data_IF_337482279354
#
_entry.id   IF_337482279354
#
_cell.length_a   1.000
_cell.length_b   1.000
_cell.length_c   1.000
_cell.angle_alpha   90.00
_cell.angle_beta   90.00
_cell.angle_gamma   90.00
#
_symmetry.space_group_name_H-M   'P 1'
#
loop_
_entity.id
_entity.type
_entity.pdbx_description
1 polymer ?
#
# COMPACT_ATOMS: atom_id res chain seq x y z
N UNK A 1 -30.32 3.26 41.82
CA UNK A 1 -29.02 3.32 40.57
C UNK A 1 -28.23 4.41 40.43
N UNK A 2 -29.05 5.72 39.69
CA UNK A 2 -28.16 6.35 39.83
C UNK A 2 -27.43 7.12 40.82
N UNK A 3 -27.46 7.25 41.96
CA UNK A 3 -26.65 7.74 43.01
C UNK A 3 -25.79 6.78 43.32
N UNK A 4 -25.59 5.96 42.78
CA UNK A 4 -24.54 4.64 43.10
C UNK A 4 -23.19 4.84 41.52
N UNK A 5 -23.74 5.52 40.92
CA UNK A 5 -22.64 5.79 39.73
C UNK A 5 -23.37 6.70 39.38
N UNK A 6 -22.95 8.24 40.35
CA UNK A 6 -23.00 9.44 40.20
C UNK A 6 -23.46 10.12 38.80
N UNK A 7 -24.52 9.37 37.90
CA UNK A 7 -24.75 10.16 36.60
C UNK A 7 -26.28 10.62 37.09
N UNK A 8 -26.46 11.93 36.23
CA UNK A 8 -27.62 12.77 35.90
C UNK A 8 -28.77 12.16 35.82
N UNK A 9 -29.48 11.74 36.62
CA UNK A 9 -30.90 11.27 36.06
C UNK A 9 -31.50 11.46 34.99
N UNK A 10 -31.78 12.54 34.26
CA UNK A 10 -31.84 12.99 32.69
C UNK A 10 -31.17 11.97 31.81
N UNK A 11 -29.92 11.77 31.63
CA UNK A 11 -29.30 11.39 31.39
C UNK A 11 -29.25 9.65 31.47
N UNK A 12 -29.79 9.01 32.52
CA UNK A 12 -30.18 7.92 32.47
C UNK A 12 -31.46 7.54 31.88
N UNK A 13 -32.09 8.07 31.56
CA UNK A 13 -33.79 8.22 31.26
C UNK A 13 -33.60 8.30 29.11
N UNK A 14 -32.50 9.31 29.29
CA UNK A 14 -32.67 9.26 27.80
C UNK A 14 -31.79 7.99 27.38
N UNK A 15 -30.54 7.70 28.09
CA UNK A 15 -30.11 6.16 27.52
C UNK A 15 -31.46 5.19 27.71
N UNK A 16 -32.24 4.84 28.54
CA UNK A 16 -33.22 3.98 28.20
C UNK A 16 -34.03 4.37 27.44
N UNK A 17 -33.89 5.16 26.53
CA UNK A 17 -35.51 5.64 25.66
C UNK A 17 -34.71 5.49 24.27
N UNK A 18 -33.17 5.67 23.84
CA UNK A 18 -32.69 5.72 22.67
C UNK A 18 -31.21 5.06 23.21
N UNK A 19 -31.13 3.57 23.07
CA UNK A 19 -29.53 2.85 23.62
C UNK A 19 -29.13 2.62 22.39
N UNK A 20 -29.31 3.40 21.34
CA UNK A 20 -28.05 3.79 20.12
C UNK A 20 -27.67 5.26 19.71
N UNK A 21 -26.74 6.02 20.16
CA UNK A 21 -26.65 7.33 19.69
C UNK A 21 -26.79 7.46 17.94
N UNK A 22 -27.52 8.37 17.73
CA UNK A 22 -27.00 8.72 15.88
C UNK A 22 -26.02 8.67 15.33
N UNK A 23 -24.99 8.59 16.25
CA UNK A 23 -23.21 8.10 15.78
C UNK A 23 -22.87 6.87 15.42
N UNK A 24 -24.04 6.05 16.78
CA UNK A 24 -23.51 3.90 16.33
C UNK A 24 -24.30 3.79 15.15
N UNK A 25 -25.88 4.46 14.77
CA UNK A 25 -26.63 3.95 14.41
C UNK A 25 -25.50 4.14 12.34
N UNK A 26 -24.98 5.48 12.32
CA UNK A 26 -24.12 5.83 11.31
C UNK A 26 -23.26 5.03 11.41
N UNK A 27 -22.15 4.89 12.36
CA UNK A 27 -21.63 3.85 12.10
C UNK A 27 -21.61 2.41 11.98
N UNK A 28 -22.56 2.23 12.09
CA UNK A 28 -23.41 0.61 12.10
C UNK A 28 -23.51 0.63 10.35
N UNK A 29 -23.95 1.57 10.10
CA UNK A 29 -24.48 2.04 8.48
C UNK A 29 -23.30 1.84 7.76
N UNK A 30 -22.20 3.00 8.05
CA UNK A 30 -20.62 3.22 7.26
C UNK A 30 -20.28 1.41 7.38
N UNK A 31 -20.07 1.11 8.28
CA UNK A 31 -20.19 -0.44 8.63
C UNK A 31 -20.37 -1.73 7.59
N UNK A 32 -21.43 -1.08 7.15
CA UNK A 32 -22.22 -2.23 6.03
C UNK A 32 -21.79 -1.88 5.05
N UNK A 33 -21.27 -0.99 4.37
CA UNK A 33 -20.69 0.08 3.22
C UNK A 33 -19.23 -0.92 3.34
N UNK A 34 -18.30 -0.81 4.60
CA UNK A 34 -17.14 -0.88 4.30
C UNK A 34 -17.33 -2.85 3.95
N UNK A 35 -18.12 -3.37 4.73
CA UNK A 35 -18.24 -4.79 4.48
C UNK A 35 -18.32 -5.57 3.17
N UNK A 36 -19.39 -4.67 2.02
CA UNK A 36 -19.67 -4.96 0.64
C UNK A 36 -18.17 -4.58 -0.10
N UNK A 37 -17.69 -3.54 -0.18
CA UNK A 37 -16.54 -3.05 -0.89
C UNK A 37 -15.51 -3.94 -0.03
N UNK A 38 -15.47 -4.39 1.14
CA UNK A 38 -14.08 -5.39 0.90
C UNK A 38 -14.60 -6.78 0.55
N UNK A 39 -16.00 -7.71 0.75
CA UNK A 39 -16.12 -8.52 0.08
C UNK A 39 -16.35 -8.29 -1.78
N UNK A 40 -16.56 -7.28 -2.25
CA UNK A 40 -16.57 -7.07 -3.45
C UNK A 40 -14.95 -6.91 -4.23
N UNK A 41 -14.08 -6.32 -3.55
CA UNK A 41 -12.94 -6.03 -3.90
C UNK A 41 -11.92 -7.78 -3.88
N UNK A 42 -12.73 -8.42 -3.55
CA UNK A 42 -12.27 -10.10 -2.95
C UNK A 42 -11.61 -9.55 -1.53
N UNK A 43 -11.49 -9.30 -0.72
CA UNK A 43 -10.65 -8.94 0.34
C UNK A 43 -8.94 -8.95 0.46
N UNK A 44 -8.60 -8.26 -1.11
CA UNK A 44 -7.56 -7.55 -1.28
C UNK A 44 -7.56 -6.68 -0.16
N UNK A 45 -8.41 -5.10 -0.24
CA UNK A 45 -8.52 -4.15 -0.02
C UNK A 45 -8.07 -3.94 1.39
N UNK A 46 -7.42 -3.05 1.51
CA UNK A 46 -6.91 -2.51 3.15
C UNK A 46 -7.95 -1.12 3.53
N UNK A 47 -7.59 -0.60 4.29
CA UNK A 47 -8.93 0.64 5.18
C UNK A 47 -8.69 1.47 3.88
N UNK A 48 -7.89 1.98 3.95
CA UNK A 48 -7.28 3.18 2.41
C UNK A 48 -8.19 2.95 1.08
N UNK A 49 -7.57 1.58 0.59
CA UNK A 49 -8.57 1.75 -0.65
C UNK A 49 -10.14 2.02 -0.30
N UNK A 50 -10.66 0.98 0.91
CA UNK A 50 -12.02 0.82 1.14
C UNK A 50 -12.73 2.24 1.70
N UNK A 51 -11.60 3.69 2.11
CA UNK A 51 -11.89 4.84 2.34
C UNK A 51 -11.78 5.52 0.45
N UNK A 52 -10.99 5.37 -0.11
CA UNK A 52 -11.30 5.43 -1.75
C UNK A 52 -13.02 5.46 -2.20
N UNK A 53 -13.21 3.85 -2.11
CA UNK A 53 -14.28 3.54 -2.45
C UNK A 53 -15.66 3.89 -1.52
N UNK A 54 -15.39 4.31 -0.75
CA UNK A 54 -16.25 4.84 0.04
C UNK A 54 -16.41 6.75 -0.54
N UNK A 55 -15.71 7.14 -1.15
CA UNK A 55 -15.76 8.29 -1.60
C UNK A 55 -16.16 8.44 -3.11
N UNK A 56 -15.73 7.63 -3.27
CA UNK A 56 -16.50 7.54 -5.30
C UNK A 56 -18.45 6.83 -4.79
N UNK A 57 -18.59 6.08 -3.54
CA UNK A 57 -20.13 5.80 -3.62
C UNK A 57 -20.19 7.48 -3.31
N UNK A 58 -19.61 8.46 -2.70
CA UNK A 58 -20.49 9.59 -2.40
C UNK A 58 -20.76 9.56 -0.90
N UNK A 59 -19.71 8.89 0.29
CA UNK A 59 -19.83 9.22 1.36
C UNK A 59 -18.69 9.69 2.16
N UNK A 60 -19.26 10.83 2.90
CA UNK A 60 -17.87 11.87 3.29
C UNK A 60 -17.47 11.11 4.78
N UNK A 61 -16.43 10.20 4.79
CA UNK A 61 -16.08 9.82 5.87
C UNK A 61 -14.82 9.82 6.14
N UNK A 62 -14.27 9.98 7.16
CA UNK A 62 -12.58 9.98 7.26
C UNK A 62 -12.07 8.78 7.29
N UNK A 63 -10.72 8.90 6.78
CA UNK A 63 -10.12 7.60 7.03
C UNK A 63 -9.82 7.36 8.47
N UNK A 64 -9.23 7.93 9.56
CA UNK A 64 -8.84 7.51 10.66
C UNK A 64 -11.05 6.71 11.16
N UNK A 65 -12.04 7.17 10.55
CA UNK A 65 -13.29 6.78 11.06
C UNK A 65 -13.23 5.16 10.02
N UNK A 66 -12.77 5.18 9.19
CA UNK A 66 -12.90 3.56 8.79
C UNK A 66 -12.34 3.11 8.93
N UNK A 67 -10.60 3.48 9.48
CA UNK A 67 -9.62 2.51 10.17
C UNK A 67 -10.07 1.96 11.15
N UNK A 68 -11.04 3.07 12.24
CA UNK A 68 -11.75 2.46 13.45
C UNK A 68 -12.63 0.91 13.23
N UNK A 69 -13.12 2.02 12.53
CA UNK A 69 -14.61 0.69 12.19
C UNK A 69 -13.98 -0.60 11.03
N UNK A 70 -12.97 -0.49 10.44
CA UNK A 70 -12.61 -2.14 9.93
C UNK A 70 -11.87 -2.46 10.93
N UNK A 71 -11.06 -1.97 12.08
CA UNK A 71 -10.40 -2.76 12.87
C UNK A 71 -11.71 -3.42 13.91
N UNK A 72 -12.53 -2.81 14.42
CA UNK A 72 -13.88 -3.18 15.59
C UNK A 72 -14.67 -4.41 14.53
N UNK A 73 -14.26 -4.52 13.17
CA UNK A 73 -14.83 -5.50 12.23
C UNK A 73 -14.18 -6.72 12.48
N UNK A 74 -12.73 -6.41 12.44
CA UNK A 74 -12.04 -7.39 12.35
C UNK A 74 -11.41 -8.12 10.58
N UNK A 75 -11.85 -6.74 9.97
CA UNK A 75 -12.01 -6.67 8.67
C UNK A 75 -9.79 -6.30 8.33
N UNK A 76 -9.67 -7.15 7.29
CA UNK A 76 -7.84 -7.33 7.28
C UNK A 76 -7.93 -7.69 5.54
N UNK A 77 -7.15 -6.86 4.76
CA UNK A 77 -6.30 -6.90 3.92
C UNK A 77 -5.69 -8.65 3.51
N UNK A 78 -6.70 -8.74 3.09
CA UNK A 78 -5.84 -10.73 2.91
C UNK A 78 -4.63 -10.12 1.24
N UNK A 79 -3.92 -10.18 1.64
CA UNK A 79 -2.59 -10.29 0.35
C UNK A 79 -1.99 -11.11 0.17
N UNK A 80 -2.69 -12.12 -1.07
CA UNK A 80 -1.88 -13.54 -1.00
C UNK A 80 -0.50 -13.18 -1.73
N UNK A 81 -0.19 -14.50 -1.54
CA UNK A 81 1.60 -15.10 -0.99
C UNK A 81 1.84 -14.58 0.02
N UNK A 82 2.39 -15.05 0.97
CA UNK A 82 3.16 -15.16 1.91
C UNK A 82 4.62 -15.12 1.63
N UNK A 83 5.19 -13.84 1.60
CA UNK A 83 6.21 -13.52 0.70
C UNK A 83 7.16 -14.62 1.10
N UNK A 84 7.78 -15.11 0.22
CA UNK A 84 8.82 -16.11 -0.07
C UNK A 84 10.08 -15.56 1.14
N UNK A 85 10.55 -16.33 2.11
CA UNK A 85 11.68 -15.93 2.94
C UNK A 85 12.47 -15.80 2.07
N UNK A 86 13.19 -14.19 1.85
CA UNK A 86 14.20 -14.02 1.27
C UNK A 86 15.60 -15.14 1.19
N UNK A 87 15.87 -15.77 0.85
CA UNK A 87 17.20 -16.39 0.96
C UNK A 87 18.13 -15.69 1.17
N UNK A 88 18.02 -15.11 1.40
CA UNK A 88 20.03 -14.43 2.16
C UNK A 88 20.81 -15.25 2.99
N UNK A 89 20.67 -16.13 2.09
CA UNK A 89 21.96 -17.46 2.78
C UNK A 89 22.33 -17.97 0.78
N UNK A 90 23.10 -16.93 0.01
CA UNK A 90 23.78 -17.55 -0.80
C UNK A 90 25.03 -16.66 -1.31
N UNK A 91 26.16 -17.02 -0.87
CA UNK A 91 27.10 -16.08 -1.74
C UNK A 91 26.78 -15.36 -2.63
N UNK A 92 27.34 -14.18 -2.88
CA UNK A 92 27.20 -13.11 -4.22
C UNK A 92 28.23 -14.50 -5.48
N UNK A 93 27.57 -14.99 -6.53
CA UNK A 93 28.23 -15.33 -7.42
C UNK A 93 29.10 -14.79 -8.30
N UNK A 94 30.04 -15.52 -7.46
CA UNK A 94 31.24 -15.26 -8.53
C UNK A 94 31.23 -14.29 -8.65
N UNK A 95 32.78 -12.87 -8.03
CA UNK A 95 33.03 -11.98 -8.40
C UNK A 95 33.99 -12.39 -9.68
N UNK A 96 33.71 -12.15 -11.08
CA UNK A 96 34.58 -12.13 -11.92
C UNK A 96 35.95 -11.54 -11.67
N UNK A 97 37.13 -12.12 -11.42
CA UNK A 97 38.34 -11.39 -11.17
C UNK A 97 38.21 -10.67 -12.29
N UNK A 98 38.49 -9.04 -11.52
CA UNK A 98 38.42 -8.36 -12.58
C UNK A 98 40.13 -7.95 -13.16
N UNK A 99 39.99 -8.67 -14.56
CA UNK A 99 41.07 -8.68 -15.53
C UNK A 99 41.84 -7.70 -15.91
N UNK A 100 41.57 -6.78 -15.52
CA UNK A 100 42.06 -5.41 -15.46
C UNK A 100 42.39 -5.31 -13.99
N UNK A 101 43.83 -5.62 -13.91
CA UNK A 101 44.50 -5.20 -12.50
C UNK A 101 44.59 -4.06 -12.36
N UNK A 102 43.82 -3.08 -12.26
CA UNK A 102 43.31 -1.65 -11.53
C UNK A 102 45.03 -0.74 -12.61
N UNK A 103 45.84 -1.06 -13.57
CA UNK A 103 46.20 -0.28 -14.29
C UNK A 103 45.79 0.97 -15.09
N UNK A 104 45.52 1.56 -14.10
CA UNK A 104 45.43 3.21 -15.33
C UNK A 104 46.31 4.20 -14.93
N UNK A 105 47.51 3.32 -15.77
CA UNK A 105 48.14 4.67 -15.48
C UNK A 105 48.51 4.64 -17.56
N UNK A 106 47.99 6.08 -17.56
CA UNK A 106 47.82 6.30 -18.73
C UNK A 106 48.32 7.68 -18.94
N UNK A 107 48.91 7.78 -20.24
CA UNK A 107 49.74 8.89 -20.12
C UNK A 107 48.80 11.06 -20.19
N UNK A 108 47.74 10.35 -20.75
CA UNK A 108 46.91 11.71 -21.28
C UNK A 108 45.47 11.35 -21.09
N UNK A 109 44.63 11.75 -20.74
CA UNK A 109 42.99 11.44 -21.46
C UNK A 109 42.28 11.75 -22.30
N UNK A 110 41.02 11.41 -22.29
CA UNK A 110 40.59 10.83 -23.59
C UNK A 110 40.66 9.41 -24.80
N UNK A 111 40.56 8.43 -24.68
CA UNK A 111 41.10 7.35 -25.00
C UNK A 111 40.23 6.30 -25.07
N UNK A 112 39.44 6.31 -24.20
CA UNK A 112 38.52 4.99 -24.26
C UNK A 112 36.56 5.61 -24.24
N UNK A 113 35.99 5.69 -24.99
CA UNK A 113 34.85 6.05 -25.32
C UNK A 113 33.72 4.56 -26.22
N UNK A 114 33.53 3.91 -25.52
CA UNK A 114 32.23 2.63 -25.55
C UNK A 114 31.48 3.14 -26.76
N UNK A 115 31.55 3.21 -27.87
CA UNK A 115 30.48 3.17 -28.66
C UNK A 115 30.04 1.78 -28.80
N UNK A 116 28.49 1.82 -28.49
CA UNK A 116 27.62 0.90 -28.81
C UNK A 116 26.66 1.17 -30.40
N UNK A 117 27.32 0.24 -31.34
CA UNK A 117 26.82 0.92 -32.89
C UNK A 117 25.90 -0.38 -33.15
N UNK A 118 24.47 -0.35 -32.76
CA UNK A 118 23.76 -0.79 -34.30
C UNK A 118 24.60 -0.70 -36.19
N UNK A 119 25.02 -1.54 -36.51
CA UNK A 119 25.20 -1.14 -37.98
C UNK A 119 23.93 -1.44 -38.94
N UNK A 120 23.20 -0.56 -39.11
CA UNK A 120 22.42 -0.33 -40.39
C UNK A 120 23.09 0.13 -41.96
N UNK A 121 23.40 -0.47 -42.46
CA UNK A 121 23.12 -0.39 -44.16
C UNK A 121 24.38 0.26 -44.98
N UNK A 122 24.40 0.06 -46.22
CA UNK A 122 25.64 0.19 -46.92
C UNK A 122 25.53 1.25 -47.77
N UNK A 123 26.63 2.19 -48.46
CA UNK A 123 26.74 2.80 -49.67
C UNK A 123 28.01 2.54 -50.04
N UNK A 124 28.39 2.14 -51.02
CA UNK A 124 30.00 1.93 -52.01
C UNK A 124 30.56 3.05 -52.33
N UNK A 125 31.43 3.65 -52.07
CA UNK A 125 32.79 3.76 -52.54
C UNK A 125 32.35 4.49 -53.99
N UNK A 126 33.03 5.09 -54.66
CA UNK A 126 32.95 5.72 -55.94
C UNK A 126 34.58 6.68 -55.74
N UNK A 127 35.56 6.53 -56.43
CA UNK A 127 36.53 7.97 -56.40
C UNK A 127 36.78 7.84 -58.31
N UNK A 128 37.16 8.84 -58.49
CA UNK A 128 37.70 9.73 -59.58
C UNK A 128 38.27 10.57 -59.07
#
# INVERSE_FOLDING_TARGET
MCRCLAVQSSGYYAWRKEPLSRRACEDARQTTLIRQAWNDSGRVYGYHKLHDDLLDQGETCCPNRVARLTKLVGIKAQIGYRRRPSSHSGRPSLVIDNTLARQFDVEAPDRVWSQTSPASAPWKDFPT
#
